data_IF_329678774568
#
_entry.id   IF_329678774568
#
_cell.length_a   1.000
_cell.length_b   1.000
_cell.length_c   1.000
_cell.angle_alpha   90.00
_cell.angle_beta   90.00
_cell.angle_gamma   90.00
#
_symmetry.space_group_name_H-M   'P 1'
#
loop_
_entity.id
_entity.type
_entity.pdbx_description
1 polymer ?
#
# COMPACT_ATOMS: atom_id res chain seq x y z
N UNK A 1 14.00 50.53 30.30
CA UNK A 1 12.51 49.97 29.45
C UNK A 1 12.60 50.30 27.74
N UNK A 2 13.38 49.54 26.91
CA UNK A 2 13.36 49.71 26.01
C UNK A 2 12.14 50.17 24.81
N UNK A 3 12.28 51.46 23.67
CA UNK A 3 11.09 52.45 23.54
C UNK A 3 10.79 51.94 22.51
N UNK A 4 9.89 51.02 22.20
CA UNK A 4 9.19 50.26 20.86
C UNK A 4 8.83 51.07 19.49
N UNK A 5 9.93 52.29 18.81
CA UNK A 5 9.51 52.90 18.08
C UNK A 5 8.38 52.22 17.25
N UNK A 6 7.80 53.10 16.74
CA UNK A 6 6.38 52.31 16.22
C UNK A 6 6.68 51.77 14.76
N UNK A 7 7.95 52.37 14.00
CA UNK A 7 8.98 51.77 13.30
C UNK A 7 8.96 50.40 13.04
N UNK A 8 9.28 49.77 14.34
CA UNK A 8 9.31 48.15 14.79
C UNK A 8 8.63 47.65 15.14
N UNK A 9 7.41 48.34 15.09
CA UNK A 9 6.38 47.52 15.53
C UNK A 9 5.78 47.38 13.73
N UNK A 10 5.60 48.12 13.40
CA UNK A 10 5.25 47.72 11.59
C UNK A 10 6.14 46.48 11.42
N UNK A 11 7.45 46.71 11.70
CA UNK A 11 8.31 45.48 11.04
C UNK A 11 8.04 44.32 11.71
N UNK A 12 7.62 44.14 13.07
CA UNK A 12 6.97 42.62 13.75
C UNK A 12 5.76 42.33 13.38
N UNK A 13 4.83 43.28 13.26
CA UNK A 13 3.77 42.95 12.05
C UNK A 13 3.70 41.63 11.02
N UNK A 14 4.77 42.60 10.35
CA UNK A 14 5.12 42.09 8.59
C UNK A 14 5.63 40.69 8.38
N UNK A 15 6.79 40.36 9.93
CA UNK A 15 7.25 39.54 10.38
C UNK A 15 6.71 38.04 10.72
N UNK A 16 5.69 39.23 11.30
CA UNK A 16 4.44 37.89 11.77
C UNK A 16 3.53 37.00 10.73
N UNK A 17 2.61 38.47 9.82
CA UNK A 17 2.70 37.39 8.83
C UNK A 17 2.96 36.98 7.84
N UNK A 18 4.37 36.82 7.70
CA UNK A 18 5.59 36.14 6.78
C UNK A 18 5.42 35.07 7.76
N UNK A 19 5.80 34.65 8.86
CA UNK A 19 5.75 33.44 9.38
C UNK A 19 4.78 32.41 9.15
N UNK A 20 3.47 33.00 9.95
CA UNK A 20 1.90 32.36 9.53
C UNK A 20 2.03 31.93 7.62
N UNK A 21 2.43 32.48 7.24
CA UNK A 21 1.95 31.96 5.99
C UNK A 21 3.01 31.08 5.43
N UNK A 22 4.26 30.99 6.13
CA UNK A 22 5.24 29.92 5.67
C UNK A 22 5.21 28.67 6.07
N UNK A 23 4.62 28.55 7.99
CA UNK A 23 3.90 27.64 8.53
C UNK A 23 2.75 27.17 7.89
N UNK A 24 1.73 27.59 7.10
CA UNK A 24 0.55 27.11 6.66
C UNK A 24 1.22 26.30 5.27
N UNK A 25 2.37 26.88 4.22
CA UNK A 25 2.65 26.49 3.33
C UNK A 25 3.34 24.84 3.63
N UNK A 26 4.39 25.22 5.01
CA UNK A 26 4.38 23.96 5.48
C UNK A 26 4.15 22.71 5.58
N UNK A 27 2.78 22.86 5.85
CA UNK A 27 1.65 21.94 6.52
C UNK A 27 1.12 21.09 5.12
N UNK A 28 1.19 21.99 3.96
CA UNK A 28 0.69 21.91 2.62
C UNK A 28 1.58 20.60 2.30
N UNK A 29 2.96 20.96 1.87
CA UNK A 29 4.11 20.23 1.91
C UNK A 29 4.08 18.56 1.89
N UNK A 30 3.65 18.91 3.79
CA UNK A 30 3.82 17.67 4.55
C UNK A 30 2.61 16.57 3.85
N UNK A 31 1.14 17.48 3.96
CA UNK A 31 0.39 16.39 3.09
C UNK A 31 0.40 16.05 1.73
N UNK A 32 0.95 16.71 1.07
CA UNK A 32 1.73 16.48 0.00
C UNK A 32 2.77 15.30 -0.77
N UNK A 33 3.57 15.22 0.44
CA UNK A 33 4.53 13.95 0.25
C UNK A 33 3.82 13.08 1.15
N UNK A 34 3.30 13.15 2.40
CA UNK A 34 1.52 11.74 2.59
C UNK A 34 1.00 11.07 0.92
N UNK A 35 0.85 12.16 0.95
CA UNK A 35 -0.19 11.74 -0.13
C UNK A 35 0.58 11.01 -1.76
N UNK A 36 1.31 12.12 -2.14
CA UNK A 36 2.62 11.23 -2.91
C UNK A 36 3.10 9.70 -2.29
N UNK A 37 3.11 9.27 -1.24
CA UNK A 37 4.23 8.23 -0.59
C UNK A 37 3.13 7.22 -0.56
N UNK A 38 1.83 7.29 -0.33
CA UNK A 38 0.38 6.80 -0.28
C UNK A 38 0.15 6.17 -1.73
N UNK A 39 0.03 7.23 -2.37
CA UNK A 39 0.04 6.79 -4.32
C UNK A 39 1.20 6.04 -4.74
N UNK A 40 2.33 6.10 -4.31
CA UNK A 40 3.41 5.41 -4.79
C UNK A 40 3.68 3.63 -4.13
N UNK A 41 3.10 3.73 -3.04
CA UNK A 41 2.84 2.38 -2.27
C UNK A 41 1.57 1.55 -3.05
N UNK A 42 0.55 2.43 -3.69
CA UNK A 42 -0.72 2.04 -4.32
C UNK A 42 -0.26 1.38 -5.54
N UNK A 43 0.68 2.24 -6.14
CA UNK A 43 0.70 1.88 -7.77
C UNK A 43 2.03 0.77 -7.29
N UNK A 44 2.98 0.47 -6.42
CA UNK A 44 3.90 -0.90 -6.89
C UNK A 44 2.90 -1.77 -6.58
N UNK A 45 2.03 -1.31 -5.25
CA UNK A 45 1.03 -2.81 -5.17
C UNK A 45 0.16 -3.25 -6.16
N UNK A 46 -0.37 -2.03 -7.27
CA UNK A 46 -0.61 -2.25 -8.81
C UNK A 46 0.31 -2.99 -9.29
N UNK A 47 1.42 -2.69 -9.75
CA UNK A 47 2.24 -3.15 -10.67
C UNK A 47 2.77 -4.37 -10.30
N UNK A 48 2.87 -4.29 -9.03
CA UNK A 48 3.20 -5.77 -8.55
C UNK A 48 2.31 -7.38 -9.05
N UNK A 49 0.63 -6.60 -8.42
CA UNK A 49 -0.56 -7.53 -9.30
C UNK A 49 -0.59 -7.71 -10.45
N UNK A 50 -0.09 -6.46 -10.96
CA UNK A 50 0.10 -6.73 -12.48
C UNK A 50 0.80 -7.83 -13.10
N UNK A 51 2.16 -7.60 -12.64
CA UNK A 51 3.09 -8.31 -12.78
C UNK A 51 2.93 -9.89 -13.06
N UNK A 52 2.27 -10.16 -11.48
CA UNK A 52 1.86 -11.38 -10.72
C UNK A 52 0.73 -12.14 -11.78
N UNK A 53 -0.15 -11.29 -12.19
CA UNK A 53 -1.31 -11.98 -12.96
C UNK A 53 -0.60 -12.30 -14.21
N UNK A 54 0.44 -11.04 -14.94
CA UNK A 54 0.86 -11.12 -16.04
C UNK A 54 1.50 -12.46 -16.39
N UNK A 55 2.76 -12.56 -15.24
CA UNK A 55 3.50 -14.21 -15.38
C UNK A 55 2.39 -15.46 -15.02
N UNK A 56 1.38 -15.26 -14.74
CA UNK A 56 0.12 -16.36 -14.60
C UNK A 56 -0.50 -16.58 -15.97
N UNK A 57 -0.54 -15.56 -16.58
CA UNK A 57 -1.34 -15.40 -17.77
C UNK A 57 -0.06 -16.24 -18.91
N UNK A 58 0.75 -15.61 -18.90
CA UNK A 58 2.34 -16.19 -19.71
C UNK A 58 2.51 -17.54 -19.40
N UNK A 59 1.94 -18.09 -18.32
CA UNK A 59 2.14 -19.45 -18.37
C UNK A 59 1.19 -20.09 -18.33
N UNK A 60 -0.07 -19.92 -18.80
CA UNK A 60 -1.59 -20.38 -19.02
C UNK A 60 -1.45 -20.33 -20.69
N UNK A 61 -1.03 -18.99 -21.32
CA UNK A 61 -0.76 -19.08 -22.76
C UNK A 61 0.33 -19.76 -22.96
N UNK A 62 1.12 -20.34 -22.78
CA UNK A 62 2.83 -20.75 -22.36
C UNK A 62 2.33 -22.36 -22.61
N UNK A 63 0.96 -22.99 -22.47
CA UNK A 63 0.45 -24.32 -22.69
C UNK A 63 0.74 -25.12 -22.12
N UNK A 64 0.04 -24.61 -20.78
CA UNK A 64 0.60 -25.84 -19.73
C UNK A 64 -1.16 -26.28 -19.17
N UNK A 65 -1.74 -27.40 -20.29
CA UNK A 65 -2.83 -27.46 -19.78
C UNK A 65 -3.28 -28.12 -18.69
N UNK A 66 -2.30 -28.74 -18.06
CA UNK A 66 -1.98 -29.30 -16.51
C UNK A 66 -2.41 -28.35 -15.49
N UNK A 67 -1.37 -26.74 -15.79
CA UNK A 67 -1.99 -25.25 -14.69
C UNK A 67 -3.07 -25.40 -14.84
N UNK A 68 -3.42 -25.07 -16.10
CA UNK A 68 -4.96 -24.90 -16.10
C UNK A 68 -6.06 -25.72 -15.79
N UNK A 69 -5.78 -26.86 -16.29
CA UNK A 69 -6.61 -27.92 -15.55
C UNK A 69 -6.85 -28.05 -14.14
N UNK A 70 -5.46 -27.87 -13.17
CA UNK A 70 -5.42 -27.61 -11.55
C UNK A 70 -6.11 -26.51 -11.34
N UNK A 71 -5.91 -25.48 -12.11
CA UNK A 71 -6.68 -23.65 -11.43
C UNK A 71 -8.33 -24.70 -11.47
N UNK A 72 -8.35 -25.29 -12.75
CA UNK A 72 -10.04 -24.97 -13.14
C UNK A 72 -10.50 -26.25 -11.65
N UNK A 73 -10.06 -27.17 -11.20
CA UNK A 73 -10.40 -27.99 -10.46
C UNK A 73 -10.36 -26.99 -9.17
N UNK A 74 -9.02 -26.92 -8.52
CA UNK A 74 -9.36 -25.50 -7.19
C UNK A 74 -10.79 -24.87 -7.63
N UNK A 75 -10.67 -23.87 -8.51
CA UNK A 75 -12.18 -23.21 -8.34
C UNK A 75 -13.01 -23.72 -8.11
N UNK A 76 -13.46 -25.34 -9.11
CA UNK A 76 -14.42 -26.11 -9.25
C UNK A 76 -14.59 -26.79 -7.88
N UNK A 77 -14.17 -26.70 -6.85
CA UNK A 77 -13.90 -27.79 -5.88
C UNK A 77 -13.69 -29.20 -6.08
N UNK A 78 -13.00 -29.02 -7.42
CA UNK A 78 -12.79 -31.01 -7.96
C UNK A 78 -11.48 -31.26 -6.90
N UNK A 79 -11.45 -32.52 -7.27
CA UNK A 79 -10.22 -33.31 -6.66
C UNK A 79 -10.03 -34.58 -7.09
N UNK A 80 -8.60 -34.50 -8.18
CA UNK A 80 -8.17 -35.55 -8.98
C UNK A 80 -8.17 -37.03 -8.15
N UNK A 81 -8.79 -38.14 -8.49
CA UNK A 81 -8.62 -39.76 -7.92
C UNK A 81 -6.86 -40.08 -7.69
N UNK A 82 -6.46 -39.91 -6.46
CA UNK A 82 -5.25 -40.06 -5.81
C UNK A 82 -4.59 -39.01 -4.95
N UNK A 83 -5.11 -37.28 -5.28
CA UNK A 83 -4.52 -36.47 -4.52
C UNK A 83 -5.41 -36.66 -2.80
N UNK A 84 -4.54 -36.18 -2.21
CA UNK A 84 -5.06 -36.21 -0.95
C UNK A 84 -5.24 -34.88 -0.28
N UNK A 85 -6.43 -34.40 -0.15
CA UNK A 85 -6.82 -33.04 0.55
C UNK A 85 -6.33 -33.27 2.11
N UNK A 86 -5.36 -32.36 2.51
CA UNK A 86 -4.82 -31.39 3.59
C UNK A 86 -5.43 -30.38 4.27
N UNK A 87 -6.80 -30.65 4.81
CA UNK A 87 -7.63 -29.85 5.41
C UNK A 87 -6.20 -29.53 7.09
N UNK A 88 -6.08 -28.22 6.92
CA UNK A 88 -5.06 -27.35 7.93
C UNK A 88 -6.00 -26.75 8.43
N UNK A 89 -7.30 -27.44 8.82
CA UNK A 89 -7.86 -27.00 10.18
C UNK A 89 -8.56 -27.85 11.52
N UNK A 90 -7.79 -29.29 11.20
CA UNK A 90 -7.70 -30.33 11.87
C UNK A 90 -6.49 -30.94 12.72
N UNK A 91 -5.60 -29.94 13.17
CA UNK A 91 -4.32 -30.65 14.27
C UNK A 91 -4.01 -29.31 15.40
N UNK A 92 -5.52 -28.44 15.55
CA UNK A 92 -5.44 -28.10 17.01
C UNK A 92 -6.28 -28.85 18.29
N UNK A 93 -5.83 -29.86 18.67
CA UNK A 93 -5.94 -30.24 19.56
C UNK A 93 -5.02 -32.00 19.86
N UNK A 94 -4.83 -31.86 21.02
CA UNK A 94 -4.18 -33.34 21.82
C UNK A 94 -2.41 -33.46 21.46
N UNK A 95 -1.85 -32.56 22.26
CA UNK A 95 -0.70 -32.70 23.09
C UNK A 95 -0.01 -32.35 23.52
N UNK A 96 -0.72 -31.68 24.90
CA UNK A 96 0.20 -31.32 25.70
C UNK A 96 -0.35 -32.81 27.36
N UNK A 97 0.25 -33.53 27.66
CA UNK A 97 -0.16 -34.61 28.60
C UNK A 97 1.67 -34.57 28.91
#
# INVERSE_FOLDING_TARGET
MKKLTFRNIIIMVLLSIFVFSYVRQRVAINRIEKQLNEKQLQLDEITKRNNRLSDEVEKIDSGSDEYLEKLARERLGMIKPGEKVINSSEQTSNSEK
#
